data_IF_252684122510
#
_entry.id   IF_252684122510
#
_cell.length_a   1.000
_cell.length_b   1.000
_cell.length_c   1.000
_cell.angle_alpha   90.00
_cell.angle_beta   90.00
_cell.angle_gamma   90.00
#
_symmetry.space_group_name_H-M   'P 1'
#
loop_
_entity.id
_entity.type
_entity.pdbx_description
1 polymer ?
#
# COMPACT_ATOMS: atom_id res chain seq x y z
N UNK A 1 -1.21 41.08 2.36
CA UNK A 1 -2.01 40.72 3.11
C UNK A 1 -0.91 39.20 3.04
N UNK A 2 0.03 38.99 4.20
CA UNK A 2 0.47 37.70 4.23
C UNK A 2 0.02 36.68 4.47
N UNK A 3 -0.27 35.53 3.47
CA UNK A 3 -0.60 34.16 4.11
C UNK A 3 0.62 33.68 4.50
N UNK A 4 0.20 32.61 5.93
CA UNK A 4 1.02 32.26 6.38
C UNK A 4 1.37 30.66 6.74
N UNK A 5 2.44 31.04 6.35
CA UNK A 5 3.29 29.37 6.35
C UNK A 5 2.74 28.45 7.51
N UNK A 6 2.65 26.92 7.64
CA UNK A 6 2.44 26.40 8.90
C UNK A 6 3.73 25.92 9.57
N UNK A 7 3.61 26.24 11.03
CA UNK A 7 4.96 26.20 11.30
C UNK A 7 4.35 25.23 12.69
N UNK A 8 4.66 23.91 12.24
CA UNK A 8 4.47 22.74 13.03
C UNK A 8 5.29 21.45 13.02
N UNK A 9 6.69 21.56 12.49
CA UNK A 9 7.88 20.67 12.97
C UNK A 9 8.93 21.63 13.35
N UNK A 10 8.72 22.50 14.08
CA UNK A 10 10.74 23.49 14.36
C UNK A 10 10.12 22.83 16.52
N UNK A 11 9.17 22.99 16.99
CA UNK A 11 8.63 22.70 18.34
C UNK A 11 9.35 21.29 18.99
N UNK A 12 8.72 20.56 17.77
CA UNK A 12 9.06 18.75 18.52
C UNK A 12 10.67 18.26 18.34
N UNK A 13 11.25 19.28 17.35
CA UNK A 13 12.93 18.83 16.90
C UNK A 13 13.87 19.85 17.65
N UNK A 14 13.75 20.39 18.51
CA UNK A 14 14.23 21.84 19.28
C UNK A 14 14.62 20.70 20.73
N UNK A 15 13.86 19.72 20.99
CA UNK A 15 14.64 18.57 22.38
C UNK A 15 15.62 17.94 22.18
N UNK A 16 16.12 17.94 20.55
CA UNK A 16 17.19 16.61 20.28
C UNK A 16 18.11 17.58 19.79
N UNK A 17 18.16 19.20 19.90
CA UNK A 17 19.05 19.85 19.72
C UNK A 17 20.37 20.03 21.08
N UNK A 18 21.81 19.82 20.32
CA UNK A 18 22.75 19.81 21.34
C UNK A 18 22.95 21.03 22.55
N UNK A 19 22.60 21.25 23.87
CA UNK A 19 23.08 22.33 24.56
C UNK A 19 24.51 23.30 23.57
N UNK A 20 24.37 24.43 24.17
CA UNK A 20 25.40 25.21 23.04
C UNK A 20 26.49 25.24 24.04
N UNK A 21 26.42 23.75 25.00
CA UNK A 21 28.10 23.91 25.91
C UNK A 21 28.03 22.43 25.68
N UNK A 22 27.46 21.33 24.65
CA UNK A 22 27.47 19.81 24.45
C UNK A 22 29.03 19.87 24.26
N UNK A 23 29.52 18.67 25.11
CA UNK A 23 30.95 17.67 24.56
C UNK A 23 30.99 17.20 23.02
N UNK A 24 31.57 16.79 22.12
CA UNK A 24 30.93 15.59 21.29
C UNK A 24 30.53 14.12 21.79
N UNK A 25 30.88 14.17 22.64
CA UNK A 25 30.37 12.64 23.24
C UNK A 25 28.65 12.79 23.82
N UNK A 26 28.24 14.14 24.23
CA UNK A 26 27.07 14.91 23.92
C UNK A 26 25.95 14.82 22.69
N UNK A 27 26.32 14.94 21.71
CA UNK A 27 26.45 15.22 20.02
C UNK A 27 26.22 13.24 19.89
N UNK A 28 27.24 12.79 19.80
CA UNK A 28 26.96 10.97 19.72
C UNK A 28 25.63 10.80 20.23
N UNK A 29 25.67 10.32 21.41
CA UNK A 29 24.56 10.20 21.82
C UNK A 29 23.48 11.10 21.76
N UNK A 30 23.17 11.47 21.74
CA UNK A 30 21.77 12.81 20.74
C UNK A 30 21.59 11.97 19.67
N UNK A 31 22.68 11.34 18.14
CA UNK A 31 22.36 11.29 17.31
C UNK A 31 22.12 9.71 17.46
N UNK A 32 22.67 8.62 18.39
CA UNK A 32 21.98 7.35 18.80
C UNK A 32 20.52 7.37 19.47
N UNK A 33 19.99 8.13 20.25
CA UNK A 33 18.81 8.18 20.52
C UNK A 33 17.72 8.79 19.86
N UNK A 34 18.53 9.72 18.78
CA UNK A 34 17.43 10.37 17.86
C UNK A 34 17.40 9.12 16.70
N UNK A 35 18.22 8.47 16.16
CA UNK A 35 18.34 7.34 15.22
C UNK A 35 17.38 5.46 16.40
N UNK A 36 17.46 5.60 17.64
CA UNK A 36 16.27 4.54 17.99
C UNK A 36 15.16 5.16 18.52
N UNK A 37 14.92 6.29 18.17
CA UNK A 37 13.63 6.71 18.67
C UNK A 37 13.29 6.70 17.18
N UNK A 38 13.64 7.08 15.49
CA UNK A 38 13.29 6.74 14.29
C UNK A 38 12.86 5.93 14.22
N UNK A 39 13.63 4.43 14.27
CA UNK A 39 13.31 2.89 14.02
C UNK A 39 12.21 2.36 14.83
N UNK A 40 11.83 3.18 16.42
CA UNK A 40 10.82 2.63 16.61
C UNK A 40 9.50 3.61 15.89
N UNK A 41 9.87 4.68 16.00
CA UNK A 41 8.58 5.04 14.68
C UNK A 41 8.50 4.01 13.79
N UNK A 42 9.66 4.01 12.85
CA UNK A 42 9.32 3.31 11.87
C UNK A 42 8.58 2.15 11.98
N UNK A 43 8.95 1.32 13.16
CA UNK A 43 8.27 0.02 13.36
C UNK A 43 6.92 0.13 13.81
N UNK A 44 6.44 0.95 15.08
CA UNK A 44 5.41 1.30 15.06
C UNK A 44 4.23 1.94 14.12
N UNK A 45 4.69 2.55 13.07
CA UNK A 45 3.89 2.61 11.91
C UNK A 45 3.98 1.48 11.23
N UNK A 46 4.86 0.70 10.62
CA UNK A 46 4.98 -0.85 9.95
C UNK A 46 3.72 -1.36 10.89
N UNK A 47 3.75 -1.92 12.24
CA UNK A 47 2.50 -2.34 12.68
C UNK A 47 1.09 -1.86 12.40
N UNK A 48 1.13 -0.81 13.20
CA UNK A 48 -0.33 0.50 12.52
C UNK A 48 -0.60 -0.27 11.19
N UNK A 49 0.35 0.11 9.99
CA UNK A 49 -0.19 0.11 8.88
C UNK A 49 -0.63 -1.51 8.53
N UNK A 50 0.35 -3.06 8.86
CA UNK A 50 -0.10 -3.96 8.31
C UNK A 50 -1.67 -4.42 9.57
N UNK A 51 -1.82 -3.65 10.88
CA UNK A 51 -3.11 -4.30 11.49
C UNK A 51 -3.89 -3.51 10.89
N UNK A 52 -3.93 -1.68 10.55
CA UNK A 52 -5.28 -0.95 10.22
C UNK A 52 -5.26 -1.38 8.20
N UNK A 53 -4.56 -1.58 7.49
CA UNK A 53 -4.38 -1.08 6.32
C UNK A 53 -4.46 -2.49 5.67
N UNK A 54 -3.28 -3.63 5.60
CA UNK A 54 -2.89 -4.68 5.14
C UNK A 54 -4.35 -5.59 5.86
N UNK A 55 -4.33 -5.84 7.30
CA UNK A 55 -5.11 -6.97 7.44
C UNK A 55 -6.85 -6.92 7.08
N UNK A 56 -7.69 -5.97 6.74
CA UNK A 56 -8.81 -5.62 6.27
C UNK A 56 -8.84 -5.50 4.68
N UNK A 57 -7.63 -5.56 4.21
CA UNK A 57 -7.94 -5.76 3.02
C UNK A 57 -7.97 -7.17 2.11
N UNK A 58 -7.78 -8.07 3.46
CA UNK A 58 -7.64 -9.64 3.16
C UNK A 58 -9.33 -10.28 3.29
N UNK A 59 -10.02 -9.53 3.60
CA UNK A 59 -11.37 -10.04 3.60
C UNK A 59 -11.93 -9.17 2.45
N UNK A 60 -11.84 -8.12 2.04
CA UNK A 60 -12.12 -7.80 0.70
C UNK A 60 -12.07 -8.08 -0.29
N UNK A 61 -10.54 -8.65 -0.78
CA UNK A 61 -9.77 -9.57 -1.56
C UNK A 61 -10.56 -11.13 -1.67
N UNK A 62 -10.66 -11.73 -0.40
CA UNK A 62 -11.19 -12.64 -0.23
C UNK A 62 -12.98 -13.24 -1.32
N UNK A 63 -13.39 -11.53 -0.88
CA UNK A 63 -14.85 -11.78 -1.44
C UNK A 63 -15.15 -11.30 -2.72
N UNK A 64 -13.77 -10.59 -3.37
CA UNK A 64 -13.73 -10.51 -4.43
C UNK A 64 -13.40 -12.14 -5.32
N UNK A 65 -12.65 -12.70 -4.60
CA UNK A 65 -12.14 -13.86 -5.42
C UNK A 65 -14.15 -15.30 -5.29
N UNK A 66 -14.04 -14.84 -4.12
CA UNK A 66 -15.81 -16.00 -4.02
C UNK A 66 -16.41 -15.49 -5.01
N UNK A 67 -16.90 -14.06 -4.92
CA UNK A 67 -17.91 -13.23 -6.48
C UNK A 67 -16.99 -13.39 -7.31
N UNK A 68 -16.03 -13.64 -8.14
CA UNK A 68 -15.64 -13.62 -9.10
C UNK A 68 -16.55 -14.25 -10.92
N UNK A 69 -17.08 -15.40 -10.08
CA UNK A 69 -18.00 -16.12 -11.17
C UNK A 69 -19.36 -15.25 -11.17
N UNK A 70 -19.65 -14.31 -10.52
CA UNK A 70 -21.02 -13.42 -10.65
C UNK A 70 -20.59 -12.04 -11.44
N UNK A 71 -18.80 -11.62 -11.21
CA UNK A 71 -18.55 -10.98 -11.80
C UNK A 71 -18.39 -11.33 -13.83
N UNK A 72 -17.65 -11.81 -13.85
CA UNK A 72 -17.80 -13.03 -15.28
C UNK A 72 -17.81 -14.62 -15.47
N UNK A 73 -17.94 -15.24 -16.06
CA UNK A 73 -18.53 -16.30 -15.89
C UNK A 73 -16.98 -17.07 -16.16
N UNK A 74 -15.93 -16.69 -17.02
CA UNK A 74 -14.50 -17.33 -16.64
C UNK A 74 -13.93 -17.21 -15.65
N UNK A 75 -14.14 -16.22 -14.30
CA UNK A 75 -13.49 -16.29 -13.06
C UNK A 75 -12.44 -15.32 -13.27
N UNK A 76 -11.62 -15.03 -14.50
CA UNK A 76 -10.62 -13.88 -14.72
C UNK A 76 -10.66 -12.58 -13.96
N UNK A 77 -11.38 -12.03 -13.71
CA UNK A 77 -11.98 -10.79 -13.33
C UNK A 77 -12.64 -10.89 -12.07
N UNK A 78 -11.62 -9.89 -11.60
CA UNK A 78 -12.05 -10.16 -9.90
C UNK A 78 -12.85 -8.71 -9.41
N UNK A 79 -13.58 -7.89 -9.10
CA UNK A 79 -14.05 -6.73 -8.46
C UNK A 79 -13.90 -5.88 -6.94
N UNK A 80 -13.20 -5.40 -6.95
CA UNK A 80 -13.24 -4.57 -5.32
C UNK A 80 -13.92 -3.76 -5.44
N UNK A 81 -14.62 -4.34 -4.17
CA UNK A 81 -15.53 -2.83 -3.75
C UNK A 81 -15.29 -1.50 -3.54
N UNK A 82 -13.63 -1.94 -2.78
CA UNK A 82 -13.07 -0.38 -2.79
C UNK A 82 -11.55 -0.47 -3.17
N UNK A 83 -10.82 0.53 -3.33
CA UNK A 83 -9.29 -0.18 -3.40
C UNK A 83 -8.66 -0.44 -1.92
N UNK A 84 -7.65 -1.11 -2.08
CA UNK A 84 -6.72 -1.72 -1.17
C UNK A 84 -5.60 -1.95 -1.56
N UNK A 85 -4.63 -2.65 -0.79
CA UNK A 85 -3.47 -3.57 -0.90
C UNK A 85 -4.11 -4.95 -1.11
N UNK A 86 -4.01 -5.04 -2.51
CA UNK A 86 -4.65 -6.96 -2.94
C UNK A 86 -3.40 -7.53 -3.04
N UNK A 87 -2.56 -6.93 -3.80
CA UNK A 87 -1.45 -8.18 -4.19
C UNK A 87 -1.23 -9.50 -3.51
N UNK A 88 -0.55 -9.25 -2.40
CA UNK A 88 -0.18 -10.39 -1.79
C UNK A 88 -1.41 -11.35 -0.94
N UNK A 89 -2.71 -10.71 -0.74
CA UNK A 89 -3.46 -11.56 -0.44
C UNK A 89 -3.73 -11.98 -1.63
N UNK A 90 -4.03 -11.73 -2.77
CA UNK A 90 -4.29 -12.85 -3.37
C UNK A 90 -3.75 -14.12 -4.35
N UNK A 91 -2.34 -13.70 -4.11
CA UNK A 91 -1.69 -14.66 -4.25
C UNK A 91 -1.71 -16.15 -3.02
N UNK A 92 -1.94 -15.60 -2.05
CA UNK A 92 -2.26 -16.36 -0.86
C UNK A 92 -3.76 -17.19 -1.34
N UNK A 93 -4.58 -16.62 -1.09
CA UNK A 93 -6.00 -16.89 -1.65
C UNK A 93 -5.81 -17.58 -3.05
N UNK A 94 -4.97 -17.26 -3.95
CA UNK A 94 -5.24 -17.92 -5.14
C UNK A 94 -4.91 -19.82 -5.08
N UNK A 95 -3.45 -19.71 -3.94
CA UNK A 95 -3.40 -21.20 -3.51
C UNK A 95 -4.54 -21.83 -2.04
N UNK A 96 -5.28 -21.13 -1.69
CA UNK A 96 -6.11 -21.76 -0.67
C UNK A 96 -7.07 -21.77 -1.65
N UNK A 97 -7.85 -21.77 -2.44
CA UNK A 97 -9.13 -21.41 -3.35
C UNK A 97 -8.59 -22.35 -4.66
N UNK A 98 -7.47 -22.96 -4.86
CA UNK A 98 -6.99 -23.89 -5.84
C UNK A 98 -7.28 -23.03 -7.32
N UNK A 99 -7.29 -21.56 -7.58
CA UNK A 99 -6.96 -21.03 -8.92
C UNK A 99 -5.93 -20.17 -8.82
N UNK A 100 -4.78 -20.54 -9.24
CA UNK A 100 -3.68 -20.15 -9.30
C UNK A 100 -3.75 -20.05 -10.44
N UNK A 101 -3.21 -18.64 -10.89
CA UNK A 101 -2.55 -18.15 -12.40
C UNK A 101 -4.14 -17.53 -12.67
N UNK A 102 -5.59 -17.73 -12.48
CA UNK A 102 -6.88 -17.44 -13.16
C UNK A 102 -7.48 -16.11 -13.04
N UNK A 103 -7.16 -15.71 -12.06
CA UNK A 103 -7.19 -14.20 -12.06
C UNK A 103 -5.78 -13.56 -13.04
N UNK A 104 -6.90 -12.70 -14.25
CA UNK A 104 -6.07 -11.55 -14.68
C UNK A 104 -6.32 -9.99 -14.97
N UNK A 105 -7.63 -9.66 -14.13
CA UNK A 105 -8.18 -8.18 -14.10
C UNK A 105 -8.55 -8.07 -12.79
N UNK A 106 -8.12 -7.18 -12.03
CA UNK A 106 -8.92 -6.42 -11.05
C UNK A 106 -9.33 -5.37 -11.23
N UNK A 107 -10.49 -5.39 -10.83
CA UNK A 107 -11.43 -3.92 -11.15
C UNK A 107 -11.42 -3.43 -10.31
N UNK A 108 -11.97 -2.09 -10.32
CA UNK A 108 -12.72 -1.22 -8.57
C UNK A 108 -13.39 -0.09 -9.21
N UNK A 109 -14.38 0.82 -8.54
CA UNK A 109 -14.54 1.71 -8.28
C UNK A 109 -14.20 3.07 -7.56
N UNK A 110 -13.43 3.90 -8.04
CA UNK A 110 -12.43 4.73 -7.20
C UNK A 110 -13.51 6.35 -7.21
N UNK A 111 -14.44 6.30 -7.92
CA UNK A 111 -15.88 7.18 -7.73
C UNK A 111 -16.72 7.10 -8.52
N UNK A 112 -17.82 7.64 -8.29
CA UNK A 112 -18.87 7.58 -9.16
C UNK A 112 -18.43 7.96 -10.80
N UNK A 113 -18.68 6.82 -11.33
CA UNK A 113 -18.19 7.05 -13.19
C UNK A 113 -16.61 6.92 -13.28
N UNK A 114 -15.44 6.60 -12.10
CA UNK A 114 -14.02 6.78 -12.40
C UNK A 114 -13.81 4.80 -11.79
N UNK A 115 -14.16 3.91 -13.12
CA UNK A 115 -13.25 2.89 -12.78
C UNK A 115 -11.74 2.55 -13.38
N UNK A 116 -11.14 1.66 -12.54
CA UNK A 116 -9.70 1.57 -12.90
C UNK A 116 -9.74 -0.14 -13.06
N UNK A 117 -9.26 -0.60 -13.63
CA UNK A 117 -8.68 -1.69 -14.44
C UNK A 117 -7.45 -2.09 -14.06
N UNK A 118 -6.64 -2.73 -13.21
CA UNK A 118 -5.09 -3.19 -13.14
C UNK A 118 -4.74 -4.31 -13.38
N UNK A 119 -4.25 -5.26 -14.26
CA UNK A 119 -3.74 -6.08 -14.54
C UNK A 119 -2.87 -7.07 -13.37
N UNK A 120 -3.35 -8.43 -13.42
CA UNK A 120 -2.69 -9.19 -12.67
C UNK A 120 -1.39 -9.28 -12.74
N UNK A 121 -0.02 -9.67 -12.09
CA UNK A 121 1.52 -9.93 -12.26
C UNK A 121 1.32 -11.13 -12.31
N UNK A 122 2.32 -11.85 -13.06
CA UNK A 122 2.70 -12.73 -12.99
C UNK A 122 3.40 -13.31 -11.40
N UNK A 123 4.03 -12.39 -10.78
CA UNK A 123 4.69 -12.48 -9.65
C UNK A 123 4.44 -11.43 -8.58
N UNK A 124 4.21 -10.65 -7.38
CA UNK A 124 3.91 -9.40 -6.73
C UNK A 124 4.85 -8.47 -7.33
N UNK A 125 5.75 -8.84 -7.62
CA UNK A 125 6.91 -7.66 -7.51
C UNK A 125 7.08 -7.73 -9.28
N UNK A 126 6.32 -8.39 -9.83
CA UNK A 126 6.50 -8.42 -11.22
C UNK A 126 6.17 -6.95 -12.10
N UNK A 127 6.63 -7.07 -13.12
CA UNK A 127 6.59 -5.59 -13.92
C UNK A 127 5.69 -6.55 -15.16
N UNK A 128 5.38 -7.91 -15.25
CA UNK A 128 5.01 -8.73 -16.73
C UNK A 128 3.47 -9.03 -16.05
N UNK A 129 2.58 -8.69 -16.80
CA UNK A 129 1.02 -9.46 -16.36
C UNK A 129 0.31 -10.39 -16.63
N UNK A 130 0.43 -11.04 -16.48
CA UNK A 130 -0.70 -12.51 -16.96
C UNK A 130 -1.24 -12.23 -17.96
N UNK A 131 -1.92 -11.24 -18.39
CA UNK A 131 -2.92 -10.90 -19.41
C UNK A 131 -2.39 -8.87 -20.11
N UNK A 132 -1.85 -8.86 -20.86
CA UNK A 132 -2.31 -7.01 -20.77
C UNK A 132 -3.00 -7.09 -21.67
N UNK A 133 -3.83 -5.50 -21.46
CA UNK A 133 -4.73 -4.80 -22.15
C UNK A 133 -4.43 -4.76 -23.64
N UNK A 134 -5.92 -5.03 -24.53
CA UNK A 134 -5.70 -4.41 -25.95
C UNK A 134 -5.01 -2.90 -25.95
N UNK A 135 -3.71 -3.04 -27.35
CA UNK A 135 -3.44 -1.93 -27.20
C UNK A 135 -4.46 -0.70 -27.42
N UNK A 136 -5.65 -0.54 -27.92
CA UNK A 136 -6.82 0.24 -28.08
C UNK A 136 -7.85 0.64 -26.39
N UNK A 137 -7.02 -0.02 -25.45
CA UNK A 137 -7.29 0.40 -24.28
C UNK A 137 -6.49 0.85 -23.24
N UNK A 138 -5.42 0.99 -23.35
CA UNK A 138 -4.29 1.32 -23.03
C UNK A 138 -4.35 3.08 -22.79
N UNK A 139 -4.67 3.55 -21.83
CA UNK A 139 -4.42 4.87 -21.81
C UNK A 139 -2.88 5.45 -22.20
N UNK A 140 -3.18 6.58 -23.44
CA UNK A 140 -2.24 6.97 -23.86
C UNK A 140 -1.02 7.66 -22.87
N UNK A 141 0.06 7.49 -22.87
CA UNK A 141 1.14 7.48 -21.84
C UNK A 141 1.48 8.91 -22.22
#
# INVERSE_FOLDING_TARGET
SQAGEPKYTSARVRHFNPAWNATADDVEDVAKRFEKAKAAAEFINKVLYYANRWWPARAIVEKAVRNRLEVHASGEILELENFCPWKEHLYELEGEHGIAGLPKYVIYCNRPNDWRVICVPLEPASFVCRKFLARKWRGER
#
